data_IF_674308843571
#
_entry.id   IF_674308843571
#
_cell.length_a   1.000
_cell.length_b   1.000
_cell.length_c   1.000
_cell.angle_alpha   90.00
_cell.angle_beta   90.00
_cell.angle_gamma   90.00
#
_symmetry.space_group_name_H-M   'P 1'
#
loop_
_entity.id
_entity.type
_entity.pdbx_description
1 polymer ?
#
# COMPACT_ATOMS: atom_id res chain seq x y z
N UNK A 1 -3.22 -18.36 9.95
CA UNK A 1 -4.41 -18.20 10.90
C UNK A 1 -4.56 -17.14 11.14
N UNK A 2 -4.22 -16.14 10.50
CA UNK A 2 -4.68 -14.70 10.48
C UNK A 2 -6.20 -14.40 9.59
N UNK A 3 -7.05 -13.70 10.17
CA UNK A 3 -8.09 -13.74 9.23
C UNK A 3 -7.44 -12.39 8.15
N UNK A 4 -7.69 -12.21 7.52
CA UNK A 4 -7.13 -11.26 6.30
C UNK A 4 -7.94 -9.71 6.42
N UNK A 5 -8.97 -9.54 6.97
CA UNK A 5 -10.10 -8.59 7.25
C UNK A 5 -9.54 -7.43 6.36
N UNK A 6 -10.13 -7.94 5.12
CA UNK A 6 -10.15 -7.14 3.85
C UNK A 6 -8.29 -6.90 3.52
N UNK A 7 -7.42 -6.97 3.72
CA UNK A 7 -5.61 -6.81 3.83
C UNK A 7 -5.86 -6.70 2.36
N UNK A 8 -5.05 -5.46 1.86
CA UNK A 8 -4.70 -4.86 0.50
C UNK A 8 -6.55 -3.99 0.09
N UNK A 9 -7.14 -4.01 0.58
CA UNK A 9 -8.86 -3.40 0.39
C UNK A 9 -9.28 -4.38 -0.73
N UNK A 10 -9.30 -5.43 -0.30
CA UNK A 10 -9.60 -6.71 -1.00
C UNK A 10 -10.89 -6.41 -2.01
N UNK A 11 -12.45 -5.06 -1.32
CA UNK A 11 -13.41 -4.86 -2.26
C UNK A 11 -13.37 -4.20 -3.28
N UNK A 12 -12.24 -2.91 -2.95
CA UNK A 12 -11.88 -2.23 -4.36
C UNK A 12 -10.88 -3.06 -5.04
N UNK A 13 -10.09 -3.96 -5.21
CA UNK A 13 -9.87 -5.03 -5.58
C UNK A 13 -11.14 -5.65 -6.59
N UNK A 14 -11.73 -6.04 -6.41
CA UNK A 14 -12.63 -7.06 -6.86
C UNK A 14 -13.44 -5.68 -7.38
N UNK A 15 -13.97 -4.29 -7.21
CA UNK A 15 -14.47 -3.89 -7.96
C UNK A 15 -13.96 -3.38 -9.38
N UNK A 16 -13.18 -3.46 -9.23
CA UNK A 16 -11.54 -2.77 -10.28
C UNK A 16 -11.75 -3.77 -11.18
N UNK A 17 -11.82 -5.30 -11.06
CA UNK A 17 -11.88 -6.43 -11.51
C UNK A 17 -13.55 -6.14 -12.31
N UNK A 18 -14.60 -6.15 -11.88
CA UNK A 18 -15.64 -6.25 -12.21
C UNK A 18 -15.91 -5.28 -13.45
N UNK A 19 -15.40 -3.19 -13.21
CA UNK A 19 -15.35 -2.26 -14.42
C UNK A 19 -14.51 -3.05 -15.46
N UNK A 20 -13.72 -3.51 -15.13
CA UNK A 20 -12.48 -4.04 -16.36
C UNK A 20 -13.39 -5.67 -17.65
N UNK A 21 -13.69 -6.04 -16.54
CA UNK A 21 -14.28 -7.52 -17.17
C UNK A 21 -15.69 -7.62 -17.25
N UNK A 22 -16.88 -6.48 -16.98
CA UNK A 22 -17.99 -6.79 -16.81
C UNK A 22 -18.85 -7.76 -15.98
N UNK A 23 -17.79 -8.71 -15.38
CA UNK A 23 -17.77 -10.30 -14.44
C UNK A 23 -18.53 -10.25 -13.12
N UNK A 24 -19.78 -10.54 -13.32
CA UNK A 24 -20.85 -10.57 -11.84
C UNK A 24 -20.37 -11.29 -10.81
N UNK A 25 -19.65 -12.07 -10.75
CA UNK A 25 -18.79 -12.80 -9.82
C UNK A 25 -17.82 -12.30 -9.14
N UNK A 26 -17.15 -11.04 -9.72
CA UNK A 26 -16.55 -10.03 -8.39
C UNK A 26 -17.55 -9.35 -8.12
N UNK A 27 -18.43 -8.70 -8.79
CA UNK A 27 -19.56 -7.99 -8.09
C UNK A 27 -19.80 -8.13 -7.13
N UNK A 28 -20.81 -9.81 -7.24
CA UNK A 28 -20.75 -10.55 -5.90
C UNK A 28 -20.18 -10.43 -4.98
N UNK A 29 -19.00 -10.78 -5.23
CA UNK A 29 -17.66 -10.78 -4.18
C UNK A 29 -17.48 -9.78 -3.45
N UNK A 30 -16.93 -8.63 -4.56
CA UNK A 30 -16.62 -7.20 -3.97
C UNK A 30 -17.82 -6.79 -2.70
N UNK A 31 -18.92 -6.79 -3.06
CA UNK A 31 -20.62 -6.59 -2.35
C UNK A 31 -20.32 -7.45 -0.74
N UNK A 32 -19.94 -8.52 -0.78
CA UNK A 32 -19.82 -9.29 0.73
C UNK A 32 -18.60 -8.41 1.36
N UNK A 33 -17.47 -8.46 0.34
CA UNK A 33 -16.27 -8.07 0.96
C UNK A 33 -16.61 -6.50 1.84
N UNK A 34 -17.23 -5.71 1.07
CA UNK A 34 -17.39 -4.52 1.87
C UNK A 34 -18.62 -4.05 2.77
N UNK A 35 -19.51 -5.07 1.91
CA UNK A 35 -19.84 -4.86 3.98
C UNK A 35 -19.97 -5.61 4.73
N UNK A 36 -18.53 -6.71 4.80
CA UNK A 36 -17.99 -7.08 6.13
C UNK A 36 -16.80 -5.88 6.47
N UNK A 37 -16.08 -5.06 5.46
CA UNK A 37 -15.14 -4.08 6.23
C UNK A 37 -16.36 -3.06 6.76
N UNK A 38 -17.34 -2.57 5.98
CA UNK A 38 -18.64 -1.44 6.40
C UNK A 38 -18.94 -2.31 7.49
N UNK A 39 -19.51 -2.95 7.70
CA UNK A 39 -20.32 -3.37 9.12
C UNK A 39 -19.70 -4.34 9.97
N UNK A 40 -18.61 -4.38 9.97
CA UNK A 40 -17.84 -5.50 10.80
C UNK A 40 -16.58 -5.36 11.74
N UNK A 41 -15.43 -4.68 10.20
CA UNK A 41 -14.12 -4.43 10.49
C UNK A 41 -14.00 -3.04 10.89
N UNK A 42 -15.41 -2.13 10.91
CA UNK A 42 -15.28 -0.49 11.02
C UNK A 42 -15.59 -0.35 12.67
N UNK A 43 -15.30 0.07 13.24
CA UNK A 43 -15.75 0.70 14.52
C UNK A 43 -16.76 1.86 14.18
N UNK A 44 -17.59 1.69 14.23
CA UNK A 44 -19.33 3.05 14.06
C UNK A 44 -19.10 3.34 15.44
N UNK A 45 -19.04 2.89 16.56
CA UNK A 45 -19.32 3.44 18.10
C UNK A 45 -18.39 3.32 18.94
N UNK A 46 -18.00 4.04 19.39
CA UNK A 46 -17.01 3.89 21.03
C UNK A 46 -16.95 4.99 21.66
N UNK A 47 -16.88 4.95 22.85
CA UNK A 47 -16.78 5.98 24.10
C UNK A 47 -15.76 6.93 24.01
N UNK A 48 -14.39 6.37 23.61
CA UNK A 48 -13.52 7.08 23.21
C UNK A 48 -13.36 7.39 21.72
N UNK A 49 -13.78 8.56 21.29
CA UNK A 49 -13.56 8.78 19.91
C UNK A 49 -12.74 8.92 19.15
N UNK A 50 -11.20 8.83 19.43
CA UNK A 50 -9.98 8.21 18.75
C UNK A 50 -10.33 7.43 18.03
N UNK A 51 -11.43 6.08 18.75
CA UNK A 51 -11.65 4.92 18.01
C UNK A 51 -12.56 4.96 16.57
N UNK A 52 -13.26 5.76 16.81
CA UNK A 52 -14.61 5.78 15.88
C UNK A 52 -14.25 6.08 14.70
N UNK A 53 -14.22 4.97 13.42
CA UNK A 53 -13.42 5.09 12.12
C UNK A 53 -11.93 4.47 12.05
N UNK A 54 -11.93 3.96 13.26
CA UNK A 54 -10.72 2.59 12.98
C UNK A 54 -11.10 1.51 12.24
N UNK A 55 -10.51 0.97 11.74
CA UNK A 55 -10.52 -0.60 11.13
C UNK A 55 -9.76 -1.61 11.71
N UNK A 56 -10.29 -2.74 11.73
CA UNK A 56 -9.28 -3.83 12.99
C UNK A 56 -8.34 -4.26 11.82
N UNK A 57 -7.05 -4.13 12.07
CA UNK A 57 -6.27 -4.78 11.42
C UNK A 57 -5.83 -6.25 11.14
N UNK A 58 -5.49 -6.99 10.59
CA UNK A 58 -4.97 -8.61 10.42
C UNK A 58 -4.87 -9.01 11.71
N UNK A 59 -5.38 -10.03 12.25
CA UNK A 59 -5.31 -10.62 13.44
C UNK A 59 -5.73 -11.93 13.31
N UNK A 60 -5.46 -13.14 14.80
CA UNK A 60 -6.17 -14.17 14.67
C UNK A 60 -7.38 -14.05 15.33
N UNK A 61 -8.66 -14.82 15.34
CA UNK A 61 -9.64 -14.80 15.55
C UNK A 61 -10.57 -13.10 14.77
N UNK A 62 -9.69 -12.40 13.84
CA UNK A 62 -11.20 -11.56 13.34
C UNK A 62 -10.43 -10.29 14.09
N UNK A 63 -10.70 -9.78 15.84
CA UNK A 63 -10.10 -8.66 16.25
C UNK A 63 -9.30 -9.10 17.29
N UNK A 64 -8.92 -10.24 17.65
CA UNK A 64 -7.57 -10.35 18.19
C UNK A 64 -8.13 -10.65 19.49
N UNK A 65 -6.72 -10.20 20.27
CA UNK A 65 -6.67 -10.67 22.13
C UNK A 65 -7.67 -11.40 22.85
N UNK A 66 -8.07 -12.79 21.79
CA UNK A 66 -7.90 -14.25 22.61
C UNK A 66 -6.72 -15.02 22.99
N UNK A 67 -6.02 -14.62 22.50
CA UNK A 67 -4.27 -15.60 23.17
C UNK A 67 -3.20 -14.21 23.32
N UNK A 68 -2.40 -14.72 24.22
CA UNK A 68 -1.27 -13.92 25.14
C UNK A 68 -0.41 -13.44 24.21
N UNK A 69 -0.31 -15.01 22.73
CA UNK A 69 1.24 -14.94 21.93
C UNK A 69 0.33 -15.77 21.14
N UNK A 70 1.04 -15.84 19.75
CA UNK A 70 0.66 -16.46 19.03
C UNK A 70 0.50 -18.24 19.15
N UNK A 71 -0.57 -19.36 19.10
CA UNK A 71 -0.71 -21.23 19.32
C UNK A 71 -0.12 -21.24 18.44
N UNK A 72 0.85 -21.32 17.45
CA UNK A 72 1.49 -21.94 16.54
C UNK A 72 2.82 -21.96 16.85
N UNK A 73 3.89 -22.77 16.77
CA UNK A 73 5.06 -22.67 16.86
C UNK A 73 6.25 -21.88 15.94
N UNK A 74 7.31 -20.90 16.44
CA UNK A 74 7.84 -20.14 15.45
C UNK A 74 7.70 -18.63 15.52
N UNK A 75 8.54 -17.80 15.03
CA UNK A 75 8.38 -16.65 14.44
C UNK A 75 7.43 -16.34 13.62
N UNK A 76 6.61 -14.78 14.36
CA UNK A 76 5.89 -14.25 13.12
C UNK A 76 4.69 -15.32 12.95
N UNK A 77 3.93 -16.25 13.62
CA UNK A 77 3.10 -16.99 13.28
C UNK A 77 1.27 -16.26 13.45
N UNK A 78 1.17 -15.15 12.90
CA UNK A 78 0.03 -14.86 12.75
C UNK A 78 0.05 -13.56 14.31
N UNK A 79 -0.77 -12.88 13.89
CA UNK A 79 -0.71 -11.68 14.95
C UNK A 79 -1.91 -11.85 16.33
N UNK A 80 -1.33 -12.25 17.55
CA UNK A 80 -2.93 -12.52 18.74
C UNK A 80 -3.50 -11.17 18.77
N UNK A 81 -2.78 -10.21 18.83
CA UNK A 81 -3.55 -8.67 19.21
C UNK A 81 -3.84 -8.17 18.18
N UNK A 82 -5.42 -7.90 18.72
CA UNK A 82 -6.28 -6.50 17.80
C UNK A 82 -5.85 -5.51 17.45
N UNK A 83 -5.92 -4.19 16.58
CA UNK A 83 -4.89 -3.30 16.14
C UNK A 83 -5.25 -2.51 15.45
N UNK A 84 -5.59 -0.89 15.51
CA UNK A 84 -5.93 0.31 14.76
C UNK A 84 -4.31 0.22 13.96
N UNK A 85 -4.27 0.42 12.67
CA UNK A 85 -3.27 1.33 12.44
C UNK A 85 -3.74 1.72 11.10
N UNK A 86 -2.85 2.97 10.29
CA UNK A 86 -3.19 3.55 9.04
C UNK A 86 -2.90 2.61 8.09
N UNK A 87 -1.83 1.65 8.36
CA UNK A 87 -0.94 0.82 7.34
C UNK A 87 -1.88 -0.52 7.29
N UNK A 88 -2.64 -0.75 7.68
CA UNK A 88 -4.09 -1.84 7.45
C UNK A 88 -5.41 -1.05 7.55
N UNK A 89 -5.83 0.09 6.87
CA UNK A 89 -6.80 0.72 6.76
C UNK A 89 -6.72 1.15 5.67
N UNK A 90 -8.75 0.82 4.79
CA UNK A 90 -8.52 1.13 3.57
C UNK A 90 -9.71 2.20 3.27
N UNK A 91 -10.08 2.78 2.06
CA UNK A 91 -11.90 3.66 2.24
C UNK A 91 -12.02 3.22 0.30
N UNK A 92 -10.72 2.99 -0.34
CA UNK A 92 -11.38 3.16 -2.00
C UNK A 92 -12.82 2.49 -2.35
N UNK A 93 -12.76 0.73 -1.29
CA UNK A 93 -13.67 -0.16 -1.62
C UNK A 93 -15.08 0.48 -1.24
N UNK A 94 -14.85 1.39 -0.69
CA UNK A 94 -15.89 2.08 0.10
C UNK A 94 -16.46 3.38 -0.43
N UNK A 95 -15.80 4.42 -1.56
CA UNK A 95 -16.05 4.83 -2.30
C UNK A 95 -16.28 3.83 -3.44
N UNK A 96 -16.04 2.99 -3.96
CA UNK A 96 -16.62 2.33 -5.09
C UNK A 96 -17.76 1.60 -4.96
N UNK A 97 -18.05 1.26 -4.20
CA UNK A 97 -18.97 0.48 -3.97
C UNK A 97 -20.23 1.45 -3.76
N UNK A 98 -20.27 2.92 -3.09
CA UNK A 98 -21.07 3.88 -3.40
C UNK A 98 -21.29 4.47 -4.60
N UNK A 99 -20.76 4.29 -5.51
CA UNK A 99 -20.69 4.86 -6.86
C UNK A 99 -21.25 4.14 -7.59
N UNK A 100 -21.00 2.41 -7.40
CA UNK A 100 -21.65 1.38 -8.35
C UNK A 100 -23.06 1.06 -7.72
N UNK A 101 -23.01 1.44 -6.47
CA UNK A 101 -24.92 0.62 -6.12
C UNK A 101 -25.69 1.65 -5.37
N UNK A 102 -25.17 2.76 -5.38
CA UNK A 102 -25.51 4.14 -5.04
C UNK A 102 -25.83 3.72 -2.89
N UNK A 103 -25.13 2.75 -2.08
CA UNK A 103 -25.39 2.75 -1.01
C UNK A 103 -24.73 3.88 0.09
N UNK A 104 -25.35 4.40 0.50
CA UNK A 104 -24.95 5.91 0.96
C UNK A 104 -24.11 5.45 2.66
N UNK A 105 -24.30 4.38 2.79
CA UNK A 105 -23.65 3.59 4.38
C UNK A 105 -22.67 3.32 3.99
N UNK A 106 -21.96 2.92 2.67
CA UNK A 106 -20.31 2.75 2.07
C UNK A 106 -19.77 4.45 2.19
N UNK A 107 -20.75 5.42 1.71
CA UNK A 107 -19.81 6.23 1.21
C UNK A 107 -19.78 7.13 2.88
N UNK A 108 -20.45 6.91 3.77
CA UNK A 108 -20.61 7.08 5.27
C UNK A 108 -19.63 6.66 5.98
N UNK A 109 -19.27 5.66 5.56
CA UNK A 109 -18.26 5.06 6.59
C UNK A 109 -16.78 5.08 5.65
N UNK A 110 -16.53 5.45 4.55
CA UNK A 110 -15.25 5.55 4.08
C UNK A 110 -14.79 6.92 3.98
N UNK A 111 -16.37 7.70 4.52
CA UNK A 111 -16.00 9.10 5.20
C UNK A 111 -15.48 9.21 6.34
N UNK A 112 -16.31 8.43 7.60
CA UNK A 112 -15.74 7.98 8.99
C UNK A 112 -14.47 7.59 9.42
N UNK A 113 -13.89 6.95 8.41
CA UNK A 113 -12.74 6.50 8.69
C UNK A 113 -11.53 7.29 8.11
N UNK A 114 -11.59 7.79 7.10
CA UNK A 114 -10.84 9.02 6.32
C UNK A 114 -10.75 10.09 7.43
N UNK A 115 -11.96 10.80 7.88
CA UNK A 115 -11.96 11.79 8.49
C UNK A 115 -11.25 11.52 10.39
N UNK A 116 -11.83 10.22 10.48
CA UNK A 116 -10.38 9.75 11.88
C UNK A 116 -9.08 10.02 11.36
N UNK A 117 -8.69 9.21 10.37
CA UNK A 117 -7.19 9.31 9.93
C UNK A 117 -6.35 10.71 9.81
N UNK A 118 -7.49 11.51 9.08
CA UNK A 118 -7.04 12.67 8.62
C UNK A 118 -6.92 14.01 9.84
N UNK A 119 -7.99 13.50 10.55
CA UNK A 119 -7.84 14.66 12.28
C UNK A 119 -6.74 14.31 12.99
N UNK A 120 -6.64 13.16 13.53
CA UNK A 120 -5.72 12.13 14.61
C UNK A 120 -4.71 12.01 14.10
N UNK A 121 -4.49 11.53 13.05
CA UNK A 121 -3.31 10.48 12.02
C UNK A 121 -2.59 11.84 12.25
N UNK A 122 -2.82 13.05 11.36
CA UNK A 122 -2.27 14.26 11.09
C UNK A 122 -1.38 14.96 12.15
N UNK A 123 -1.66 15.08 13.35
CA UNK A 123 -1.59 16.12 14.45
C UNK A 123 0.04 15.33 14.75
N UNK A 124 0.78 16.25 14.71
CA UNK A 124 2.51 16.31 15.09
C UNK A 124 2.43 14.92 14.04
N UNK A 125 2.52 14.86 12.82
CA UNK A 125 2.92 13.36 11.76
C UNK A 125 4.11 12.95 10.96
N UNK A 126 4.94 12.40 11.82
CA UNK A 126 6.05 11.48 11.64
C UNK A 126 5.75 9.98 11.29
N UNK A 127 6.54 9.39 10.81
CA UNK A 127 6.64 7.77 10.07
C UNK A 127 7.24 6.77 10.90
N UNK A 128 7.27 5.52 10.80
CA UNK A 128 8.46 4.88 10.98
C UNK A 128 8.43 3.61 9.89
N UNK A 129 8.13 3.99 8.89
CA UNK A 129 8.23 2.78 7.37
C UNK A 129 7.38 3.74 6.30
N UNK A 130 7.63 3.49 5.39
CA UNK A 130 6.75 4.54 3.99
C UNK A 130 5.61 3.42 3.74
N UNK A 131 5.15 2.27 4.46
CA UNK A 131 3.65 1.61 4.72
C UNK A 131 2.84 2.86 5.13
N UNK A 132 3.49 3.40 6.53
CA UNK A 132 2.62 4.51 7.39
C UNK A 132 1.95 5.57 6.30
N UNK A 133 2.97 6.33 5.58
CA UNK A 133 2.55 7.85 4.72
C UNK A 133 1.98 7.12 3.57
N UNK A 134 2.32 5.53 3.23
CA UNK A 134 1.59 5.63 1.86
C UNK A 134 0.03 5.26 1.94
N UNK A 135 -0.08 4.51 2.97
CA UNK A 135 -1.73 3.83 3.01
C UNK A 135 -2.68 5.02 3.41
N UNK A 136 -2.26 6.12 4.53
CA UNK A 136 -2.73 7.41 4.69
C UNK A 136 -2.89 8.18 3.74
N UNK A 137 -2.15 8.39 2.30
CA UNK A 137 -2.48 8.73 1.26
C UNK A 137 -3.50 8.09 0.45
N UNK A 138 -2.73 6.98 0.20
CA UNK A 138 -3.86 6.23 -0.79
C UNK A 138 -5.30 6.46 0.13
N UNK A 139 -5.82 6.06 1.31
CA UNK A 139 -7.13 6.14 2.16
C UNK A 139 -7.31 8.17 1.68
N UNK A 140 -7.27 8.74 2.37
CA UNK A 140 -7.57 10.47 2.16
C UNK A 140 -7.36 10.95 0.70
N UNK A 141 -6.47 10.51 -0.36
CA UNK A 141 -7.26 10.42 -1.71
C UNK A 141 -8.03 9.96 -2.15
N UNK A 142 -8.48 9.05 -1.85
CA UNK A 142 -9.92 8.45 -2.16
C UNK A 142 -11.23 8.80 -1.51
N UNK A 143 -10.61 9.54 -0.25
CA UNK A 143 -12.10 10.51 0.35
C UNK A 143 -11.75 11.91 -0.60
N UNK A 144 -10.81 12.07 -0.75
CA UNK A 144 -10.88 13.67 -1.57
C UNK A 144 -11.37 13.44 -3.19
N UNK A 145 -10.99 12.40 -3.29
CA UNK A 145 -11.61 12.18 -5.11
C UNK A 145 -13.03 11.89 -5.12
N UNK A 146 -13.46 11.40 -3.96
CA UNK A 146 -14.69 10.86 -4.04
C UNK A 146 -16.00 12.10 -3.64
N UNK A 147 -15.24 13.45 -3.11
CA UNK A 147 -15.93 14.53 -2.24
C UNK A 147 -15.51 15.87 -2.58
N UNK A 148 -14.59 16.20 -3.22
CA UNK A 148 -13.77 17.07 -3.27
C UNK A 148 -13.59 17.59 -2.36
N UNK A 149 -13.35 17.72 -1.06
CA UNK A 149 -13.17 18.53 0.26
C UNK A 149 -12.05 18.29 0.46
N UNK A 150 -11.68 19.75 0.47
CA UNK A 150 -10.06 20.06 0.82
C UNK A 150 -9.37 19.58 2.10
N UNK A 151 -10.38 19.47 2.74
CA UNK A 151 -9.88 18.83 4.17
C UNK A 151 -8.72 18.00 4.41
N UNK A 152 -9.50 16.52 3.43
CA UNK A 152 -8.17 15.75 3.34
C UNK A 152 -7.18 15.86 2.22
N UNK A 153 -7.37 16.71 1.12
CA UNK A 153 -6.23 17.34 0.57
C UNK A 153 -5.29 18.01 1.35
N UNK A 154 -5.65 18.34 2.74
CA UNK A 154 -4.80 19.20 3.49
C UNK A 154 -3.93 18.15 3.98
N UNK A 155 -4.86 17.03 4.91
CA UNK A 155 -4.45 16.36 5.29
C UNK A 155 -2.76 15.68 4.81
N UNK A 156 -3.00 15.47 3.24
CA UNK A 156 -2.32 14.57 2.28
C UNK A 156 -0.85 15.52 2.54
N UNK A 157 -1.33 16.80 2.17
CA UNK A 157 -0.28 18.01 2.30
C UNK A 157 0.56 17.96 3.33
N UNK A 158 -0.05 17.62 4.58
CA UNK A 158 1.07 17.32 5.47
C UNK A 158 1.86 16.40 5.67
N UNK A 159 1.42 15.08 4.98
CA UNK A 159 2.22 13.80 4.87
C UNK A 159 3.50 13.83 3.67
N UNK A 160 2.74 14.42 2.81
CA UNK A 160 3.80 14.61 1.57
C UNK A 160 5.08 15.47 2.20
N UNK A 161 4.27 16.96 2.98
CA UNK A 161 5.80 17.70 2.85
C UNK A 161 6.89 17.26 4.17
N UNK A 162 6.14 16.13 5.02
CA UNK A 162 6.89 15.29 6.10
C UNK A 162 7.49 14.05 5.35
N UNK A 163 7.37 13.22 4.17
CA UNK A 163 7.96 12.30 3.24
C UNK A 163 9.00 13.04 2.39
N UNK A 164 8.86 14.21 2.34
CA UNK A 164 10.24 14.78 0.68
C UNK A 164 11.05 15.12 2.02
N UNK A 165 10.54 15.49 3.05
CA UNK A 165 11.63 16.26 4.20
C UNK A 165 12.69 15.01 4.65
N UNK A 166 11.93 13.95 4.61
CA UNK A 166 12.70 12.75 5.68
C UNK A 166 13.23 11.86 4.15
N UNK A 167 13.19 12.06 3.09
CA UNK A 167 14.11 11.16 1.92
C UNK A 167 15.20 11.70 2.09
N UNK A 168 16.10 9.88 1.91
CA UNK A 168 17.75 10.31 1.55
C UNK A 168 18.05 10.20 0.97
N UNK A 169 18.59 11.51 0.08
CA UNK A 169 18.95 11.41 -1.20
C UNK A 169 20.40 11.24 -1.32
N UNK A 170 21.29 10.74 -0.58
CA UNK A 170 22.67 10.43 -1.05
C UNK A 170 22.80 9.14 -0.84
N UNK A 171 23.33 8.19 -1.44
CA UNK A 171 23.96 6.43 -0.81
C UNK A 171 24.92 6.61 0.31
N UNK A 172 24.34 6.04 1.55
CA UNK A 172 24.74 5.50 2.58
C UNK A 172 24.64 4.51 3.33
N UNK A 173 25.27 3.94 4.32
CA UNK A 173 24.88 3.10 4.87
C UNK A 173 24.98 1.32 4.44
N UNK A 174 25.45 1.39 3.34
CA UNK A 174 25.35 -0.19 2.15
C UNK A 174 23.98 0.09 1.69
N UNK A 175 22.94 1.19 1.38
CA UNK A 175 21.77 1.44 0.85
C UNK A 175 22.17 2.71 -0.98
N UNK A 176 21.42 2.51 -1.67
CA UNK A 176 21.47 3.68 -2.49
C UNK A 176 20.64 4.77 -2.39
N UNK A 177 20.99 5.69 -2.69
CA UNK A 177 20.21 7.09 -2.41
C UNK A 177 18.24 6.81 -3.38
N UNK A 178 17.74 7.86 -2.91
CA UNK A 178 16.76 7.86 -3.31
C UNK A 178 15.54 7.70 -2.53
N UNK A 179 15.98 6.87 -1.52
CA UNK A 179 14.71 6.21 -0.41
C UNK A 179 14.46 6.74 0.74
N UNK A 180 13.87 5.95 1.66
CA UNK A 180 13.38 7.06 3.26
C UNK A 180 14.56 6.01 4.42
N UNK A 181 15.76 6.09 4.00
CA UNK A 181 16.29 5.01 5.01
C UNK A 181 16.45 4.93 6.39
N UNK A 182 15.99 4.04 6.92
CA UNK A 182 15.65 3.37 8.44
C UNK A 182 16.65 2.20 8.80
N UNK A 183 17.11 2.00 10.06
CA UNK A 183 17.20 0.95 10.87
C UNK A 183 16.47 -0.02 10.74
N UNK A 184 16.40 -1.02 9.94
CA UNK A 184 15.56 -2.19 9.46
C UNK A 184 15.39 -3.07 11.29
N UNK A 185 15.54 -3.16 11.64
CA UNK A 185 15.24 -4.16 13.45
C UNK A 185 13.99 -3.03 13.76
N UNK A 186 13.16 -3.55 14.54
CA UNK A 186 13.03 -5.41 14.33
C UNK A 186 11.88 -5.50 13.42
N UNK A 187 12.10 -6.52 12.78
CA UNK A 187 11.37 -6.98 12.04
C UNK A 187 11.61 -7.46 10.30
N UNK A 188 12.40 -6.73 9.86
CA UNK A 188 12.75 -6.58 8.57
C UNK A 188 14.33 -6.57 8.49
N UNK A 189 15.17 -6.71 9.33
CA UNK A 189 16.36 -7.38 9.21
C UNK A 189 16.35 -8.27 10.46
N UNK A 190 17.64 -9.70 10.42
CA UNK A 190 18.25 -10.12 11.79
C UNK A 190 19.68 -10.17 12.07
N UNK A 191 19.99 -9.25 11.01
CA UNK A 191 21.54 -9.29 11.03
C UNK A 191 22.57 -8.36 12.45
N UNK A 192 23.18 -8.94 12.70
CA UNK A 192 24.15 -7.80 14.07
C UNK A 192 25.33 -7.77 13.01
N UNK A 193 26.09 -6.31 12.57
CA UNK A 193 25.14 -5.23 12.63
C UNK A 193 23.44 -5.37 12.23
N UNK A 194 22.97 -4.51 12.59
CA UNK A 194 21.54 -4.15 11.92
C UNK A 194 21.68 -3.20 10.67
N UNK A 195 21.03 -4.09 9.66
CA UNK A 195 21.15 -2.86 8.23
C UNK A 195 20.30 -2.16 8.05
N UNK A 196 21.12 -1.14 7.15
CA UNK A 196 19.84 0.19 7.22
C UNK A 196 19.19 -0.11 5.63
N UNK A 197 18.17 0.75 5.33
CA UNK A 197 17.35 0.62 4.13
C UNK A 197 15.47 0.85 4.39
N UNK A 198 15.23 -0.29 3.59
CA UNK A 198 13.63 -0.57 3.81
C UNK A 198 13.59 -1.65 3.22
N UNK A 199 12.04 -1.79 3.40
CA UNK A 199 11.14 -2.88 2.90
C UNK A 199 10.51 -2.33 1.40
N UNK A 200 10.62 -3.32 0.23
CA UNK A 200 10.46 -2.25 -1.05
C UNK A 200 9.09 -2.20 -1.34
N UNK A 201 8.50 -3.04 -0.60
CA UNK A 201 6.90 -3.70 -0.93
C UNK A 201 6.24 -1.78 -0.17
N UNK A 202 6.87 -1.58 0.79
CA UNK A 202 6.41 -0.15 1.84
C UNK A 202 6.59 0.89 0.83
N UNK A 203 8.01 0.82 0.45
CA UNK A 203 8.14 2.11 -0.93
C UNK A 203 6.91 1.91 -2.05
N UNK A 204 6.81 0.53 -2.54
CA UNK A 204 5.79 0.63 -3.65
C UNK A 204 4.14 1.08 -3.17
N UNK A 205 3.79 0.95 -2.01
CA UNK A 205 2.98 1.45 -1.07
C UNK A 205 3.09 2.68 -1.06
N UNK A 206 4.15 3.47 -0.62
CA UNK A 206 4.59 4.66 -0.66
C UNK A 206 4.41 5.53 -2.04
N UNK A 207 4.90 4.85 -3.34
CA UNK A 207 4.60 5.72 -4.15
C UNK A 207 3.28 5.37 -5.00
N UNK A 208 2.40 4.82 -4.52
CA UNK A 208 0.92 4.54 -4.89
C UNK A 208 0.57 6.09 -4.54
N UNK A 209 0.40 6.12 -2.83
CA UNK A 209 -0.50 7.29 -2.21
C UNK A 209 0.73 8.78 -3.17
N UNK A 210 1.90 8.44 -3.23
CA UNK A 210 2.84 10.07 -3.71
C UNK A 210 2.01 9.98 -4.99
N UNK A 211 1.62 8.96 -6.35
CA UNK A 211 0.97 9.12 -7.72
C UNK A 211 -0.37 9.99 -7.16
N UNK A 212 -1.22 9.03 -6.39
CA UNK A 212 -2.36 9.66 -6.40
C UNK A 212 -2.75 11.51 -6.10
N UNK A 213 -1.80 11.88 -4.87
CA UNK A 213 -1.35 13.11 -4.81
C UNK A 213 -0.85 13.81 -5.79
N UNK A 214 0.40 13.51 -6.51
CA UNK A 214 0.45 13.88 -7.82
C UNK A 214 -0.33 14.62 -9.23
N UNK A 215 -1.13 13.17 -9.23
CA UNK A 215 -2.09 13.51 -10.09
C UNK A 215 -2.93 14.67 -9.86
N UNK A 216 -3.15 14.66 -8.87
CA UNK A 216 -4.44 15.89 -8.34
C UNK A 216 -3.61 16.89 -7.49
N UNK A 217 -2.22 17.50 -7.61
CA UNK A 217 -1.60 18.90 -6.98
C UNK A 217 -0.56 19.07 -8.59
N UNK A 218 -0.39 18.11 -9.58
CA UNK A 218 1.34 18.67 -10.37
C UNK A 218 1.98 19.44 -9.85
N UNK A 219 2.22 18.46 -8.44
CA UNK A 219 3.54 19.42 -7.72
C UNK A 219 5.47 18.39 -8.26
N UNK A 220 6.00 19.59 -8.78
CA UNK A 220 7.18 18.79 -8.82
C UNK A 220 8.11 18.30 -8.43
N UNK A 221 8.16 18.45 -7.08
CA UNK A 221 8.82 17.81 -6.16
C UNK A 221 8.28 16.86 -5.64
N UNK A 222 7.20 16.32 -5.89
CA UNK A 222 6.54 14.83 -5.61
C UNK A 222 7.14 14.21 -6.94
N UNK A 223 6.75 14.59 -8.39
CA UNK A 223 7.41 13.95 -8.96
C UNK A 223 8.73 13.19 -9.16
N UNK A 224 9.35 14.11 -9.05
CA UNK A 224 10.92 13.76 -8.48
C UNK A 224 11.04 13.16 -7.58
N UNK A 225 10.58 13.65 -5.81
CA UNK A 225 10.76 12.21 -5.14
C UNK A 225 10.32 11.04 -5.62
N UNK A 226 9.18 10.38 -6.61
CA UNK A 226 8.84 9.71 -7.67
C UNK A 226 9.68 9.08 -8.08
N UNK A 227 10.54 9.95 -8.47
CA UNK A 227 11.84 9.27 -10.10
C UNK A 227 12.91 8.57 -8.65
N UNK A 228 13.19 9.39 -7.82
CA UNK A 228 14.40 8.93 -6.87
C UNK A 228 13.94 7.48 -6.38
N UNK A 229 12.89 7.44 -5.67
CA UNK A 229 12.82 6.43 -5.05
C UNK A 229 11.84 5.24 -6.08
N UNK A 230 11.97 5.31 -7.63
CA UNK A 230 11.78 4.46 -8.13
C UNK A 230 13.04 3.38 -8.54
N UNK A 231 14.42 4.59 -8.54
CA UNK A 231 15.36 4.23 -8.67
C UNK A 231 16.19 3.61 -7.78
N UNK A 232 15.95 4.33 -6.28
CA UNK A 232 16.30 3.01 -4.66
C UNK A 232 15.59 2.07 -4.93
N UNK A 233 14.50 1.91 -5.92
CA UNK A 233 13.94 0.63 -5.68
C UNK A 233 14.73 -0.53 -7.07
N UNK A 234 15.17 0.21 -7.60
CA UNK A 234 15.84 -0.51 -8.75
C UNK A 234 16.98 -1.00 -8.18
N UNK A 235 17.84 0.26 -7.96
CA UNK A 235 19.22 0.07 -7.45
C UNK A 235 20.09 -0.55 -6.18
N UNK A 236 19.01 -0.70 -5.44
CA UNK A 236 19.17 -1.28 -4.05
C UNK A 236 18.15 -2.56 -3.69
N UNK A 237 17.34 -2.80 -4.69
CA UNK A 237 17.00 -4.38 -4.46
C UNK A 237 16.71 -5.16 -5.67
N UNK A 238 16.78 -4.53 -6.88
CA UNK A 238 16.66 -5.39 -7.99
C UNK A 238 17.58 -6.49 -8.05
N UNK A 239 16.98 -7.75 -8.21
CA UNK A 239 18.04 -8.75 -8.86
C UNK A 239 17.61 -9.49 -9.96
N UNK A 240 18.47 -9.57 -10.95
CA UNK A 240 18.37 -9.94 -12.30
C UNK A 240 18.50 -11.80 -12.15
N UNK A 241 18.80 -12.24 -11.44
CA UNK A 241 18.68 -13.57 -11.38
C UNK A 241 17.39 -14.21 -11.08
N UNK A 242 17.03 -13.27 -10.47
CA UNK A 242 15.40 -14.03 -10.24
C UNK A 242 14.32 -13.01 -10.80
N UNK A 243 14.51 -11.82 -12.16
CA UNK A 243 13.94 -10.77 -12.09
C UNK A 243 12.66 -10.58 -11.43
N UNK A 244 13.59 -10.04 -10.41
CA UNK A 244 12.17 -9.65 -9.53
C UNK A 244 13.31 -9.01 -8.34
N UNK A 245 12.72 -8.79 -6.89
CA UNK A 245 13.66 -7.56 -6.05
C UNK A 245 13.50 -8.59 -4.66
N UNK A 246 14.58 -8.32 -3.96
CA UNK A 246 15.37 -8.45 -2.59
C UNK A 246 13.37 -8.21 -1.81
N UNK A 247 13.49 -8.68 -0.43
CA UNK A 247 12.41 -8.22 0.16
C UNK A 247 12.33 -6.95 0.99
N UNK A 248 13.81 -6.54 1.21
CA UNK A 248 14.12 -5.50 1.78
C UNK A 248 15.20 -5.14 1.12
N UNK A 249 15.88 -3.74 1.75
CA UNK A 249 17.30 -3.93 1.66
C UNK A 249 18.45 -4.81 2.18
N UNK A 250 18.39 -5.40 3.07
CA UNK A 250 19.22 -6.14 3.53
C UNK A 250 19.71 -7.26 2.43
N UNK A 251 20.88 -7.54 2.22
CA UNK A 251 21.28 -8.35 1.66
C UNK A 251 21.37 -9.75 1.53
N UNK A 252 20.97 -10.40 2.66
CA UNK A 252 20.07 -11.73 3.51
C UNK A 252 18.97 -12.04 3.17
N UNK A 253 17.99 -10.81 3.25
CA UNK A 253 16.44 -10.86 3.13
C UNK A 253 15.99 -11.89 1.72
N UNK A 254 14.65 -12.53 1.53
CA UNK A 254 14.57 -13.35 0.73
C UNK A 254 14.37 -12.12 -0.51
N UNK A 255 14.36 -13.23 -1.77
CA UNK A 255 14.12 -12.52 -3.35
C UNK A 255 13.60 -13.29 -4.04
N UNK A 256 12.58 -12.05 -5.09
CA UNK A 256 11.95 -13.24 -5.79
C UNK A 256 10.89 -12.41 -6.39
N UNK A 257 9.80 -12.30 -7.41
CA UNK A 257 9.11 -11.99 -8.22
C UNK A 257 7.50 -11.86 -7.25
N UNK A 258 7.38 -11.92 -6.64
CA UNK A 258 6.02 -11.55 -6.11
C UNK A 258 5.64 -10.54 -5.47
N UNK A 259 6.60 -9.57 -5.49
CA UNK A 259 6.23 -8.05 -4.92
C UNK A 259 6.40 -7.37 -6.30
N UNK A 260 6.47 -7.73 -7.25
CA UNK A 260 7.10 -7.08 -8.78
C UNK A 260 5.56 -5.60 -9.37
N UNK A 261 4.84 -6.29 -8.96
CA UNK A 261 3.59 -6.03 -9.24
C UNK A 261 3.49 -4.48 -8.14
N UNK A 262 3.18 -4.58 -7.15
CA UNK A 262 3.37 -4.03 -6.24
C UNK A 262 4.26 -3.44 -6.63
N UNK A 263 5.52 -2.94 -6.56
CA UNK A 263 6.56 -1.89 -6.72
C UNK A 263 6.09 -1.36 -7.96
N UNK A 264 5.44 -2.17 -9.28
CA UNK A 264 5.23 -1.90 -10.65
C UNK A 264 4.54 -0.60 -11.11
N UNK A 265 3.63 -0.20 -9.90
CA UNK A 265 2.79 0.91 -10.25
C UNK A 265 3.21 2.22 -10.19
N UNK A 266 4.26 2.12 -8.89
CA UNK A 266 5.26 3.37 -8.60
C UNK A 266 5.94 3.63 -9.55
N UNK A 267 6.72 2.44 -9.99
CA UNK A 267 8.16 1.87 -11.26
C UNK A 267 7.27 2.77 -12.48
N UNK A 268 6.02 2.26 -12.77
CA UNK A 268 5.90 2.30 -14.15
C UNK A 268 5.13 4.29 -14.28
N UNK A 269 4.48 4.55 -13.26
CA UNK A 269 4.57 5.85 -12.83
C UNK A 269 5.64 6.90 -13.14
N UNK A 270 6.46 6.45 -12.61
CA UNK A 270 8.21 7.20 -12.88
C UNK A 270 8.33 7.53 -13.90
N UNK A 271 7.96 5.77 -15.11
CA UNK A 271 8.37 5.77 -16.19
C UNK A 271 8.24 7.11 -17.10
N UNK A 272 6.48 6.77 -17.16
CA UNK A 272 5.53 7.66 -17.38
C UNK A 272 6.58 9.49 -17.25
N UNK A 273 6.58 9.37 -16.02
CA UNK A 273 6.89 11.01 -15.89
C UNK A 273 8.16 11.28 -16.23
N UNK A 274 9.34 10.60 -16.68
CA UNK A 274 10.40 10.78 -16.84
C UNK A 274 11.48 10.25 -18.35
N UNK A 275 10.24 8.89 -18.67
CA UNK A 275 11.39 8.44 -19.97
C UNK A 275 12.35 7.28 -19.20
N UNK A 276 12.66 7.30 -18.34
CA UNK A 276 13.79 6.55 -17.78
C UNK A 276 14.04 5.01 -17.98
N UNK A 277 15.17 4.81 -18.73
CA UNK A 277 15.19 3.66 -19.56
C UNK A 277 15.83 2.51 -19.00
N UNK A 278 15.88 2.70 -17.65
CA UNK A 278 16.78 1.60 -16.74
C UNK A 278 15.59 0.69 -16.37
N UNK A 279 14.73 1.91 -15.82
CA UNK A 279 13.16 1.51 -14.82
C UNK A 279 11.89 0.78 -15.84
N UNK A 280 12.03 1.04 -17.26
CA UNK A 280 11.79 0.67 -18.37
C UNK A 280 11.99 -0.64 -18.60
N UNK A 281 13.37 -1.02 -18.66
CA UNK A 281 14.28 -2.22 -19.14
C UNK A 281 13.59 -3.47 -17.71
N UNK A 282 13.69 -2.93 -16.46
CA UNK A 282 13.41 -3.54 -15.19
C UNK A 282 12.02 -4.13 -15.14
N UNK A 283 10.84 -2.74 -15.83
CA UNK A 283 9.65 -3.33 -15.94
C UNK A 283 9.36 -4.40 -16.59
N UNK A 284 9.48 -4.18 -17.91
CA UNK A 284 10.14 -5.40 -19.17
C UNK A 284 10.79 -6.71 -18.90
N UNK A 285 11.37 -6.77 -18.14
CA UNK A 285 12.58 -7.63 -17.97
C UNK A 285 11.46 -8.71 -16.59
N UNK A 286 10.74 -8.07 -15.48
CA UNK A 286 10.08 -8.40 -14.56
C UNK A 286 8.64 -8.75 -14.27
N UNK A 287 8.24 -8.79 -16.06
CA UNK A 287 7.09 -8.81 -16.54
C UNK A 287 6.11 -10.31 -16.11
N UNK A 288 7.06 -11.16 -16.99
CA UNK A 288 7.02 -12.65 -17.21
C UNK A 288 6.99 -13.26 -15.52
N UNK A 289 7.92 -12.84 -15.22
CA UNK A 289 8.03 -13.60 -13.77
C UNK A 289 7.14 -13.39 -12.93
N UNK A 290 6.77 -11.88 -12.69
CA UNK A 290 5.62 -11.30 -11.69
C UNK A 290 4.35 -12.31 -11.80
N UNK A 291 4.15 -12.40 -13.51
CA UNK A 291 3.11 -13.00 -14.04
C UNK A 291 2.83 -14.92 -13.33
N UNK A 292 4.03 -15.05 -13.60
CA UNK A 292 4.52 -16.72 -12.98
C UNK A 292 4.09 -16.75 -11.35
N UNK A 293 4.66 -15.20 -10.79
CA UNK A 293 4.15 -15.64 -9.13
C UNK A 293 2.99 -15.10 -8.72
N UNK A 294 2.13 -14.82 -9.42
CA UNK A 294 0.60 -14.48 -8.54
C UNK A 294 0.38 -15.75 -8.01
N UNK A 295 -0.42 -15.36 -7.14
CA UNK A 295 -0.85 -16.22 -6.33
C UNK A 295 -2.68 -16.03 -5.89
N UNK A 296 -3.22 -16.99 -6.10
CA UNK A 296 -4.58 -16.94 -5.49
C UNK A 296 -5.29 -17.09 -4.66
N UNK A 297 -4.27 -16.86 -3.64
CA UNK A 297 -4.44 -17.09 -2.01
C UNK A 297 -4.50 -16.01 -1.11
N UNK A 298 -4.93 -15.48 -0.50
CA UNK A 298 -5.23 -14.45 0.65
C UNK A 298 -5.07 -13.36 0.49
N UNK A 299 -3.99 -12.39 1.12
CA UNK A 299 -4.12 -11.28 0.68
C UNK A 299 -3.41 -11.05 -0.44
N UNK A 300 -2.27 -12.04 -0.65
CA UNK A 300 -1.26 -12.32 -2.19
C UNK A 300 -2.07 -11.73 -3.08
N UNK A 301 -3.26 -12.17 -3.41
CA UNK A 301 -4.54 -12.29 -4.46
C UNK A 301 -4.88 -10.40 -4.64
N UNK A 302 -5.38 -10.18 -3.40
CA UNK A 302 -5.44 -8.73 -3.08
C UNK A 302 -4.66 -7.59 -3.65
N UNK A 303 -3.38 -7.55 -3.42
CA UNK A 303 -1.95 -7.25 -3.42
C UNK A 303 -2.27 -6.93 -5.08
N UNK A 304 -2.27 -8.16 -6.14
CA UNK A 304 -1.95 -8.33 -6.91
C UNK A 304 -3.10 -7.49 -8.08
N UNK A 305 -4.39 -7.80 -7.69
CA UNK A 305 -5.20 -7.27 -8.53
C UNK A 305 -5.71 -5.99 -8.19
N UNK A 306 -5.36 -5.21 -6.98
CA UNK A 306 -5.83 -3.92 -6.80
C UNK A 306 -5.08 -3.09 -7.54
N UNK A 307 -3.73 -3.14 -7.95
CA UNK A 307 -2.78 -2.24 -8.58
C UNK A 307 -2.28 -2.70 -10.00
N UNK A 308 -2.48 -3.78 -10.15
CA UNK A 308 -2.32 -4.13 -11.91
C UNK A 308 -3.01 -3.69 -12.44
N UNK A 309 -4.06 -3.16 -12.28
CA UNK A 309 -4.75 -2.19 -13.45
C UNK A 309 -4.03 -0.63 -13.98
N UNK A 310 -3.62 -0.54 -12.75
CA UNK A 310 -2.81 0.84 -12.82
C UNK A 310 -1.56 1.14 -13.94
N UNK A 311 -0.79 0.09 -14.12
CA UNK A 311 0.28 0.22 -15.22
C UNK A 311 0.48 -1.03 -15.89
N UNK A 312 -0.74 -2.02 -16.34
CA UNK A 312 -1.18 -2.86 -17.31
C UNK A 312 -0.96 -2.51 -18.89
N UNK A 313 -1.13 -0.91 -19.12
CA UNK A 313 -1.02 -0.26 -20.02
C UNK A 313 0.40 0.04 -20.31
N UNK A 314 1.01 0.54 -19.73
CA UNK A 314 2.26 0.90 -19.41
C UNK A 314 3.38 -0.67 -20.23
N UNK A 315 3.20 -1.71 -19.62
CA UNK A 315 3.71 -2.92 -19.70
C UNK A 315 3.08 -3.72 -21.15
N UNK A 316 1.91 -3.54 -21.78
CA UNK A 316 1.49 -3.83 -22.89
C UNK A 316 2.51 -2.59 -24.37
N UNK A 317 2.69 -1.32 -23.39
CA UNK A 317 3.62 -0.59 -24.84
C UNK A 317 5.02 -1.20 -24.81
N UNK A 318 5.68 -1.39 -23.66
CA UNK A 318 6.95 -1.55 -23.40
C UNK A 318 7.08 -2.84 -24.15
N UNK A 319 6.18 -3.95 -24.49
CA UNK A 319 6.44 -5.19 -24.75
C UNK A 319 6.03 -5.21 -26.47
N UNK A 320 5.26 -4.29 -27.27
CA UNK A 320 5.78 -3.74 -28.43
C UNK A 320 7.03 -3.17 -28.84
#
# INVERSE_FOLDING_TARGET
>A
INWGNIEYDTQHAFFLQFVRSGDLRFLGRANEAEVHNRDVDTVHYHSDPHRVGCAYAHCIGHVGNYYAKSPLEGPNRGTPGGSFTVSHTWTEGHFDHYFLTGDRRSLETGLLIADNYDRWGTVNFDFHNCREPGWHLILSMAAYRATGDPFHLNACRIIVERVLERQTLEPALGTAGGGWRRRMVPGHCLCEPAHYGNAGFMVGVLLTGLKWYHLETDDPRVADSIHKAARFLVDDMWEDNVKGFRYTSCPKSSKGAWSNFLLFDGLAYAYQLTGDKEIAKILAAGTDSAIASMSGMGKSFSQYIRVAPHFLGTLADLAN
#
